data_IF_382951278894
#
_entry.id   IF_382951278894
#
_cell.length_a   1.000
_cell.length_b   1.000
_cell.length_c   1.000
_cell.angle_alpha   90.00
_cell.angle_beta   90.00
_cell.angle_gamma   90.00
#
_symmetry.space_group_name_H-M   'P 1'
#
loop_
_entity.id
_entity.type
_entity.pdbx_description
1 polymer ?
#
# COMPACT_ATOMS: atom_id res chain seq x y z
N UNK A 1 -29.72 8.24 4.73
CA UNK A 1 -28.22 8.91 5.29
C UNK A 1 -27.88 8.14 6.26
N UNK A 2 -28.29 7.63 7.08
CA UNK A 2 -28.33 6.73 8.71
C UNK A 2 -27.76 5.08 8.10
N UNK A 3 -28.41 5.06 6.87
CA UNK A 3 -27.84 3.80 6.22
C UNK A 3 -26.12 3.30 5.78
N UNK A 4 -25.97 4.28 5.18
CA UNK A 4 -24.47 4.93 4.39
C UNK A 4 -23.57 4.89 5.65
N UNK A 5 -23.60 5.83 6.93
CA UNK A 5 -23.00 6.02 7.78
C UNK A 5 -22.67 4.69 8.34
N UNK A 6 -23.54 3.85 8.28
CA UNK A 6 -23.34 2.31 9.10
C UNK A 6 -22.96 1.30 8.31
N UNK A 7 -22.87 1.86 6.98
CA UNK A 7 -22.08 0.62 5.67
C UNK A 7 -20.43 1.01 5.60
N UNK A 8 -19.51 2.27 6.03
CA UNK A 8 -18.62 2.38 6.68
C UNK A 8 -17.72 2.20 7.90
N UNK A 9 -18.80 1.63 8.59
CA UNK A 9 -18.32 1.08 9.78
C UNK A 9 -17.79 2.41 10.51
N UNK A 10 -17.52 4.08 10.55
CA UNK A 10 -17.00 4.49 10.59
C UNK A 10 -17.15 4.88 12.44
N UNK A 11 -18.09 4.81 12.87
CA UNK A 11 -18.04 4.44 14.45
C UNK A 11 -17.22 3.85 14.78
N UNK A 12 -17.27 2.75 14.48
CA UNK A 12 -16.30 1.59 15.31
C UNK A 12 -14.66 1.97 14.81
N UNK A 13 -14.18 2.47 13.47
CA UNK A 13 -13.33 2.86 13.78
C UNK A 13 -12.57 3.76 14.12
N UNK A 14 -13.69 5.28 14.68
CA UNK A 14 -12.68 6.04 15.54
C UNK A 14 -13.21 6.02 16.51
N UNK A 15 -13.92 4.94 17.15
CA UNK A 15 -14.21 4.91 18.10
C UNK A 15 -12.71 3.66 18.92
N UNK A 16 -12.10 3.44 18.31
CA UNK A 16 -11.50 2.54 18.19
C UNK A 16 -9.87 2.81 19.26
N UNK A 17 -8.90 2.43 20.00
CA UNK A 17 -7.85 2.65 20.82
C UNK A 17 -6.75 2.38 19.83
N UNK A 18 -6.96 2.69 18.54
CA UNK A 18 -6.06 2.37 17.32
C UNK A 18 -5.30 3.53 17.41
N UNK A 19 -3.76 3.75 16.78
CA UNK A 19 -2.85 4.94 16.85
C UNK A 19 -3.84 5.29 15.56
N UNK A 20 -4.45 6.23 15.75
CA UNK A 20 -4.90 7.16 14.58
C UNK A 20 -3.75 7.08 13.85
N UNK A 21 -3.05 8.31 13.80
CA UNK A 21 -1.59 8.69 12.72
C UNK A 21 -1.62 7.33 11.81
N UNK A 22 -1.53 6.49 12.16
CA UNK A 22 -1.55 5.19 11.34
C UNK A 22 -2.23 4.89 10.45
N UNK A 23 -3.68 4.71 10.69
CA UNK A 23 -4.49 5.02 9.63
C UNK A 23 -4.32 6.37 8.88
N UNK A 24 -4.29 7.34 9.38
CA UNK A 24 -4.40 8.35 8.47
C UNK A 24 -3.08 8.27 7.50
N UNK A 25 -1.88 7.91 7.79
CA UNK A 25 -0.74 7.78 6.71
C UNK A 25 -1.64 6.60 6.12
N UNK A 26 -1.88 5.45 6.04
CA UNK A 26 -2.09 4.58 5.30
C UNK A 26 -3.27 4.98 4.30
N UNK A 27 -4.08 5.92 5.05
CA UNK A 27 -5.48 6.33 4.00
C UNK A 27 -4.84 7.32 2.98
N UNK A 28 -3.52 8.45 3.37
CA UNK A 28 -3.08 9.07 1.78
C UNK A 28 -2.54 8.02 1.23
N UNK A 29 -1.82 7.38 1.74
CA UNK A 29 -1.25 6.39 0.60
C UNK A 29 -1.98 5.42 -0.15
N UNK A 30 -3.03 4.96 0.29
CA UNK A 30 -3.52 3.85 -0.85
C UNK A 30 -4.59 4.71 -1.25
N UNK A 31 -4.82 6.04 -1.21
CA UNK A 31 -5.38 7.01 -2.15
C UNK A 31 -4.33 7.12 -3.29
N UNK A 32 -3.37 7.37 -3.13
CA UNK A 32 -1.75 7.79 -3.57
C UNK A 32 -1.92 6.30 -4.86
N UNK A 33 -2.04 4.91 -4.36
CA UNK A 33 -1.82 4.40 -5.05
C UNK A 33 -2.32 4.03 -6.21
N UNK A 34 -4.62 4.04 -5.66
CA UNK A 34 -5.46 5.05 -6.52
C UNK A 34 -5.24 5.41 -7.74
N UNK A 35 -4.55 5.98 -7.34
CA UNK A 35 -3.66 7.66 -8.23
C UNK A 35 -3.26 6.87 -9.41
N UNK A 36 -2.23 6.20 -8.66
CA UNK A 36 -1.19 5.43 -9.66
C UNK A 36 -1.97 4.90 -10.78
N UNK A 37 -2.42 3.37 -10.29
CA UNK A 37 -2.78 2.96 -10.85
C UNK A 37 -4.19 3.46 -12.35
N UNK A 38 -4.97 4.32 -11.34
CA UNK A 38 -5.84 4.87 -12.24
C UNK A 38 -5.19 5.72 -13.65
N UNK A 39 -4.18 6.33 -13.26
CA UNK A 39 -3.39 7.35 -14.16
C UNK A 39 -2.82 6.17 -15.15
N UNK A 40 -1.87 5.16 -14.83
CA UNK A 40 -1.31 4.39 -15.87
C UNK A 40 -2.34 3.26 -16.67
N UNK A 41 -3.79 3.15 -15.64
CA UNK A 41 -4.34 2.56 -16.40
C UNK A 41 -5.07 2.94 -17.92
N UNK A 42 -5.53 4.55 -17.83
CA UNK A 42 -5.37 5.88 -18.82
C UNK A 42 -4.24 5.56 -20.02
N UNK A 43 -3.34 5.63 -19.19
CA UNK A 43 -2.39 5.72 -20.70
C UNK A 43 -2.09 4.05 -20.90
N UNK A 44 -2.50 3.32 -20.20
CA UNK A 44 -2.34 1.98 -21.32
C UNK A 44 -3.60 1.68 -21.66
N UNK A 45 -4.64 2.68 -22.00
CA UNK A 45 -5.63 2.46 -22.60
C UNK A 45 -6.01 3.34 -24.13
N UNK A 46 -4.54 4.09 -24.37
CA UNK A 46 -4.08 5.37 -25.45
C UNK A 46 -4.90 5.98 -24.71
N UNK A 47 -5.18 6.58 -23.92
CA UNK A 47 -6.48 8.13 -24.12
C UNK A 47 -5.15 9.25 -23.29
N UNK A 48 -5.57 10.14 -24.01
CA UNK A 48 -4.81 11.59 -23.90
C UNK A 48 -4.22 12.11 -22.67
N UNK A 49 -3.65 10.97 -21.80
CA UNK A 49 -3.41 11.77 -20.69
C UNK A 49 -2.22 12.57 -20.52
N UNK A 50 -1.32 12.68 -21.95
CA UNK A 50 -0.03 13.61 -22.26
C UNK A 50 -0.63 15.16 -22.00
N UNK A 51 -1.70 15.21 -22.11
CA UNK A 51 -2.54 16.48 -22.37
C UNK A 51 -2.68 17.29 -21.24
N UNK A 52 -2.30 16.51 -20.18
CA UNK A 52 -2.04 16.82 -18.93
C UNK A 52 -0.97 16.72 -18.34
N UNK A 53 0.13 16.95 -18.11
CA UNK A 53 1.42 17.27 -17.55
C UNK A 53 1.51 16.99 -16.45
N UNK A 54 0.47 18.21 -15.82
CA UNK A 54 0.45 18.40 -14.16
C UNK A 54 -0.14 16.54 -13.48
N UNK A 55 -0.93 16.01 -13.96
CA UNK A 55 -1.19 15.03 -13.60
C UNK A 55 0.18 13.69 -13.67
N UNK A 56 0.57 13.60 -14.73
CA UNK A 56 1.76 13.02 -14.67
C UNK A 56 3.03 13.24 -13.67
N UNK A 57 2.88 14.39 -13.26
CA UNK A 57 4.24 15.25 -12.45
C UNK A 57 3.75 14.50 -10.84
N UNK A 58 2.62 14.62 -10.98
CA UNK A 58 2.03 14.35 -9.51
C UNK A 58 1.99 12.63 -9.41
N UNK A 59 1.94 12.32 -10.45
CA UNK A 59 2.20 10.44 -10.78
C UNK A 59 3.94 10.36 -10.20
N UNK A 60 4.36 10.87 -10.61
CA UNK A 60 5.70 10.21 -10.17
C UNK A 60 6.29 11.28 -9.02
N UNK A 61 6.23 12.27 -8.59
CA UNK A 61 6.08 12.93 -7.34
C UNK A 61 5.48 11.95 -6.04
N UNK A 62 4.87 11.54 -6.01
CA UNK A 62 4.10 10.64 -5.04
C UNK A 62 4.24 9.55 -4.79
N UNK A 63 5.18 8.64 -6.35
CA UNK A 63 5.74 7.41 -6.55
C UNK A 63 6.76 6.72 -5.05
N UNK A 64 7.36 7.43 -4.93
CA UNK A 64 9.27 7.59 -3.91
C UNK A 64 8.73 6.48 -2.74
N UNK A 65 7.79 7.45 -2.22
CA UNK A 65 7.33 7.11 -0.28
C UNK A 65 5.85 5.99 -0.03
N UNK A 66 5.09 5.84 -1.33
CA UNK A 66 3.85 4.91 -0.82
C UNK A 66 4.25 3.74 -0.61
N UNK A 67 4.83 3.00 -1.27
CA UNK A 67 4.94 1.38 -0.59
C UNK A 67 6.28 1.43 -0.17
N UNK A 68 7.36 1.77 0.36
CA UNK A 68 8.37 2.33 1.69
C UNK A 68 7.44 2.45 3.13
N UNK A 69 6.39 3.03 2.94
CA UNK A 69 5.57 3.81 3.94
C UNK A 69 4.75 2.33 4.49
N UNK A 70 4.03 1.84 4.00
CA UNK A 70 3.66 0.68 4.20
C UNK A 70 4.36 -0.79 4.58
N UNK A 71 5.85 -0.90 4.53
CA UNK A 71 6.97 -1.44 4.91
C UNK A 71 7.33 -0.88 6.29
N UNK A 72 7.39 0.07 6.57
CA UNK A 72 7.71 0.95 7.67
C UNK A 72 7.21 0.93 9.06
N UNK A 73 5.16 0.87 8.68
CA UNK A 73 4.13 1.25 8.78
C UNK A 73 4.16 -0.83 9.32
N UNK A 74 4.49 -1.50 8.39
CA UNK A 74 4.45 -2.84 9.09
C UNK A 74 5.44 -3.28 10.19
N UNK A 75 7.13 -2.98 9.88
CA UNK A 75 7.85 -3.18 10.76
C UNK A 75 7.46 -2.76 12.03
N UNK A 76 6.80 -1.40 12.29
CA UNK A 76 6.33 -0.69 13.67
C UNK A 76 6.49 -1.93 14.48
N UNK A 77 5.25 -2.66 13.97
CA UNK A 77 4.53 -3.51 15.08
C UNK A 77 5.43 -4.69 15.41
N UNK A 78 6.34 -5.50 14.70
CA UNK A 78 7.14 -6.63 14.47
C UNK A 78 7.57 -7.11 15.83
N UNK A 79 8.00 -6.66 16.39
CA UNK A 79 8.69 -6.99 17.60
C UNK A 79 7.84 -7.42 19.29
N UNK A 80 6.61 -6.06 18.97
CA UNK A 80 5.74 -6.47 19.98
C UNK A 80 4.68 -7.62 19.65
N UNK A 81 4.35 -8.18 18.38
CA UNK A 81 4.11 -9.04 17.92
C UNK A 81 4.29 -10.37 18.50
N UNK A 82 5.71 -10.61 18.11
CA UNK A 82 6.68 -11.25 18.65
C UNK A 82 6.96 -11.32 19.91
N UNK A 83 7.12 -10.97 20.63
CA UNK A 83 6.76 -10.83 22.52
C UNK A 83 5.91 -11.42 22.64
N UNK A 84 4.35 -10.71 22.17
CA UNK A 84 3.27 -11.30 22.83
C UNK A 84 2.40 -12.59 21.92
N UNK A 85 2.70 -13.07 21.16
CA UNK A 85 2.25 -14.47 19.92
C UNK A 85 3.32 -15.15 20.02
N UNK A 86 4.80 -15.32 20.04
CA UNK A 86 6.06 -16.21 19.32
C UNK A 86 5.74 -16.10 17.92
N UNK A 87 6.45 -16.75 17.20
CA UNK A 87 7.24 -16.44 15.91
C UNK A 87 5.90 -17.72 14.95
N UNK A 88 5.34 -18.77 15.45
CA UNK A 88 4.71 -19.52 14.66
C UNK A 88 3.15 -18.89 14.49
N UNK A 89 2.53 -18.17 15.75
CA UNK A 89 1.19 -17.53 15.81
C UNK A 89 1.63 -15.71 14.95
N UNK A 90 2.83 -15.34 15.03
CA UNK A 90 2.74 -14.18 13.87
C UNK A 90 3.07 -14.53 12.71
N UNK A 91 3.69 -15.25 12.09
CA UNK A 91 3.68 -16.07 10.82
C UNK A 91 2.26 -16.31 10.29
N UNK A 92 1.50 -17.21 11.32
CA UNK A 92 -0.01 -17.72 10.68
C UNK A 92 -0.91 -16.52 10.64
N UNK A 93 -0.50 -15.38 11.66
CA UNK A 93 -1.48 -14.32 11.30
C UNK A 93 -1.08 -13.41 10.33
N UNK A 94 -0.07 -13.18 9.62
CA UNK A 94 0.70 -12.39 8.04
C UNK A 94 0.32 -13.53 7.17
N UNK A 95 0.30 -14.70 7.37
CA UNK A 95 -0.91 -15.80 6.00
C UNK A 95 -1.85 -15.80 5.91
N UNK A 96 -2.90 -15.23 7.13
CA UNK A 96 -4.49 -15.33 7.24
C UNK A 96 -4.87 -14.23 6.53
N UNK A 97 -3.76 -13.27 6.96
CA UNK A 97 -4.84 -11.51 7.26
C UNK A 97 -4.13 -10.88 6.06
N UNK A 98 -2.61 -11.24 5.10
CA UNK A 98 -1.90 -10.42 4.32
C UNK A 98 -2.30 -11.88 2.95
N UNK A 99 -1.59 -13.09 3.17
CA UNK A 99 -0.63 -14.07 1.88
C UNK A 99 -2.38 -14.59 1.45
N UNK A 100 -3.23 -14.96 2.28
CA UNK A 100 -4.03 -15.59 1.95
C UNK A 100 -5.68 -14.73 1.24
N UNK A 101 -5.83 -13.40 1.75
CA UNK A 101 -6.12 -12.94 1.36
C UNK A 101 -5.91 -12.42 -0.50
N UNK A 102 -4.36 -12.38 -0.59
CA UNK A 102 -4.30 -12.19 -2.23
C UNK A 102 -4.24 -13.15 -2.83
N UNK A 103 -3.65 -14.59 -2.60
CA UNK A 103 -4.28 -15.75 -3.26
C UNK A 103 -6.11 -15.61 -3.49
N UNK A 104 -7.23 -15.18 -2.79
CA UNK A 104 -8.36 -15.38 -3.07
C UNK A 104 -8.76 -14.10 -4.10
N UNK A 105 -7.87 -12.91 -3.95
CA UNK A 105 -8.61 -11.55 -4.58
C UNK A 105 -7.68 -11.56 -5.65
N UNK A 106 -6.63 -12.21 -6.12
CA UNK A 106 -5.42 -12.56 -7.13
C UNK A 106 -6.19 -13.29 -8.40
N UNK A 107 -6.53 -14.66 -7.55
CA UNK A 107 -6.87 -15.73 -8.39
C UNK A 107 -8.56 -15.14 -9.03
N UNK A 108 -9.56 -14.66 -8.29
CA UNK A 108 -10.67 -13.62 -8.89
C UNK A 108 -9.97 -13.06 -9.75
N UNK A 109 -9.65 -11.75 -9.90
CA UNK A 109 -8.93 -10.82 -11.06
C UNK A 109 -8.79 -11.25 -12.32
N UNK A 110 -7.93 -12.42 -11.66
CA UNK A 110 -7.04 -13.52 -13.71
C UNK A 110 -7.89 -13.64 -13.90
N UNK A 111 -9.37 -14.33 -13.37
CA UNK A 111 -10.45 -15.26 -13.62
C UNK A 111 -11.06 -14.23 -14.16
N UNK A 112 -11.36 -12.85 -13.56
CA UNK A 112 -12.36 -12.15 -14.50
C UNK A 112 -11.24 -11.56 -15.36
N UNK A 113 -10.16 -11.17 -15.32
CA UNK A 113 -9.31 -11.06 -16.93
C UNK A 113 -9.41 -12.07 -18.18
N UNK A 114 -9.17 -13.31 -17.85
CA UNK A 114 -9.44 -14.27 -18.51
C UNK A 114 -10.96 -13.98 -19.15
N UNK A 115 -11.91 -14.17 -18.53
CA UNK A 115 -13.32 -14.26 -18.84
C UNK A 115 -13.82 -12.65 -19.89
N UNK A 116 -12.65 -11.65 -19.32
CA UNK A 116 -13.13 -10.51 -20.00
C UNK A 116 -11.53 -10.05 -20.77
N UNK A 117 -11.36 -10.84 -21.49
CA UNK A 117 -9.97 -10.52 -22.04
C UNK A 117 -9.87 -9.18 -23.20
N UNK A 118 -11.05 -9.42 -24.02
CA UNK A 118 -11.60 -8.37 -24.98
C UNK A 118 -11.81 -6.68 -24.58
N UNK A 119 -12.25 -6.81 -23.15
CA UNK A 119 -12.36 -5.65 -22.46
C UNK A 119 -11.39 -5.12 -21.76
N UNK A 120 -10.11 -5.69 -21.14
CA UNK A 120 -9.35 -5.27 -20.34
C UNK A 120 -7.62 -5.34 -20.95
N UNK A 121 -6.64 -4.49 -20.46
CA UNK A 121 -5.69 -3.81 -21.07
C UNK A 121 -4.46 -5.13 -20.64
N UNK A 122 -5.16 -6.04 -19.58
CA UNK A 122 -4.36 -7.03 -19.76
C UNK A 122 -4.12 -7.86 -19.97
N UNK A 123 -2.99 -9.31 -20.63
CA UNK A 123 -2.83 -9.95 -21.38
C UNK A 123 -3.18 -11.23 -20.46
N UNK A 124 -3.94 -11.32 -19.75
CA UNK A 124 -3.49 -12.88 -18.45
C UNK A 124 -3.40 -13.98 -19.32
N UNK A 125 -2.36 -15.02 -18.81
CA UNK A 125 -2.45 -16.26 -19.24
C UNK A 125 -2.83 -17.69 -18.23
N UNK A 126 -3.37 -18.63 -18.17
CA UNK A 126 -3.69 -19.46 -16.98
C UNK A 126 -2.64 -19.68 -16.03
N UNK A 127 -1.07 -19.75 -16.17
CA UNK A 127 0.12 -19.71 -15.56
C UNK A 127 -0.15 -18.74 -14.28
N UNK A 128 -0.78 -17.41 -14.76
CA UNK A 128 -0.40 -16.32 -14.05
C UNK A 128 -0.87 -16.73 -12.63
N UNK A 129 -1.91 -17.79 -12.37
CA UNK A 129 -2.30 -18.28 -11.14
C UNK A 129 -1.05 -18.50 -10.28
N UNK A 130 0.01 -19.12 -11.25
CA UNK A 130 1.12 -19.04 -9.93
C UNK A 130 1.83 -18.29 -10.16
N UNK A 131 2.22 -17.58 -11.17
CA UNK A 131 2.65 -15.86 -10.95
C UNK A 131 2.59 -15.06 -10.32
N UNK A 132 1.49 -15.36 -9.98
CA UNK A 132 0.80 -14.62 -8.71
C UNK A 132 0.85 -14.69 -7.22
N UNK A 133 2.11 -15.49 -7.01
CA UNK A 133 3.00 -16.34 -5.33
C UNK A 133 4.35 -15.92 -6.43
N UNK A 134 4.82 -17.10 -7.28
CA UNK A 134 6.13 -16.75 -7.84
C UNK A 134 7.10 -15.52 -8.38
N UNK A 135 6.19 -15.00 -9.42
CA UNK A 135 6.45 -13.74 -10.27
C UNK A 135 5.28 -12.78 -10.20
N UNK A 136 4.94 -12.28 -9.40
CA UNK A 136 3.78 -10.94 -8.98
C UNK A 136 4.20 -9.82 -10.05
N UNK A 137 5.33 -9.51 -10.61
CA UNK A 137 5.28 -8.33 -11.37
C UNK A 137 5.43 -8.87 -12.71
N UNK A 138 5.26 -9.87 -12.90
CA UNK A 138 5.23 -10.30 -14.87
C UNK A 138 4.06 -9.47 -15.20
N UNK A 139 4.33 -8.83 -16.23
CA UNK A 139 3.74 -7.79 -17.43
C UNK A 139 2.86 -8.45 -17.94
N UNK A 140 2.64 -9.49 -17.79
CA UNK A 140 0.86 -10.07 -18.48
C UNK A 140 -0.07 -9.88 -17.75
N UNK A 141 0.63 -9.46 -16.32
CA UNK A 141 -0.75 -10.28 -15.38
C UNK A 141 -0.40 -8.57 -14.27
N UNK A 142 -1.42 -8.59 -13.13
CA UNK A 142 -1.69 -8.09 -11.62
C UNK A 142 -0.80 -7.55 -11.02
N UNK A 143 -0.06 -6.46 -11.43
CA UNK A 143 0.86 -6.07 -11.18
C UNK A 143 1.13 -5.61 -9.42
N UNK A 144 -0.46 -5.18 -9.29
CA UNK A 144 -0.42 -4.75 -7.63
C UNK A 144 0.26 -5.75 -6.93
N UNK A 145 -0.37 -7.02 -7.03
CA UNK A 145 -0.29 -8.30 -5.38
C UNK A 145 1.26 -8.58 -5.41
N UNK A 146 1.92 -7.82 -6.15
CA UNK A 146 3.62 -7.95 -5.59
C UNK A 146 3.66 -7.34 -4.22
N UNK A 147 3.01 -6.31 -3.97
CA UNK A 147 3.69 -5.89 -2.44
C UNK A 147 2.93 -7.07 -1.29
N UNK A 148 1.69 -7.19 -1.39
CA UNK A 148 1.61 -8.32 -0.42
C UNK A 148 1.99 -9.16 -0.36
N UNK A 149 2.31 -9.83 -1.43
CA UNK A 149 3.46 -11.04 -1.66
C UNK A 149 4.80 -10.96 -0.93
N UNK A 150 5.56 -9.52 -1.12
CA UNK A 150 6.52 -9.65 -0.85
C UNK A 150 6.66 -8.78 0.90
N UNK A 151 5.60 -8.12 1.21
CA UNK A 151 5.51 -8.04 2.37
C UNK A 151 5.23 -8.93 3.61
N UNK A 152 4.33 -10.19 3.20
CA UNK A 152 4.65 -11.14 3.60
C UNK A 152 5.60 -12.34 3.78
N UNK A 153 6.25 -12.31 2.69
CA UNK A 153 7.68 -12.75 3.08
C UNK A 153 8.84 -11.63 3.29
N UNK A 154 9.07 -11.08 3.45
CA UNK A 154 9.90 -9.72 4.16
C UNK A 154 9.43 -10.22 5.57
N UNK A 155 8.08 -10.10 6.67
CA UNK A 155 7.66 -10.15 7.37
C UNK A 155 8.28 -11.34 8.09
N UNK A 156 8.01 -12.47 7.23
CA UNK A 156 8.16 -13.53 8.18
C UNK A 156 10.15 -14.25 7.92
N UNK A 157 10.62 -13.63 6.75
CA UNK A 157 12.11 -14.07 6.88
C UNK A 157 12.68 -12.79 7.95
N UNK A 158 12.32 -11.70 8.26
CA UNK A 158 12.61 -10.51 9.31
C UNK A 158 12.25 -11.69 10.80
N UNK A 159 11.36 -12.07 10.89
CA UNK A 159 10.68 -12.86 12.63
C UNK A 159 11.58 -14.11 12.69
N UNK A 160 11.57 -15.03 11.43
CA UNK A 160 12.76 -15.91 11.37
C UNK A 160 14.09 -15.59 11.86
N UNK A 161 14.45 -14.84 11.56
CA UNK A 161 16.00 -14.66 11.73
C UNK A 161 16.20 -13.85 12.84
N UNK A 162 15.12 -12.89 13.23
CA UNK A 162 15.36 -12.54 14.63
C UNK A 162 14.79 -13.50 15.86
N UNK A 163 13.90 -14.69 15.59
CA UNK A 163 13.72 -15.40 16.48
C UNK A 163 14.63 -16.40 16.55
N UNK A 164 14.85 -17.79 15.66
CA UNK A 164 14.67 -18.67 15.51
C UNK A 164 16.36 -18.37 15.00
N UNK A 165 17.30 -17.51 14.48
CA UNK A 165 18.52 -17.39 14.31
C UNK A 165 19.13 -16.51 15.65
N UNK A 166 18.03 -15.74 16.14
CA UNK A 166 18.67 -14.61 17.14
C UNK A 166 19.48 -13.84 16.60
N UNK A 167 19.03 -13.27 15.81
CA UNK A 167 19.70 -12.30 14.87
C UNK A 167 19.34 -10.85 15.79
N UNK A 168 20.77 -9.98 16.28
CA UNK A 168 20.81 -9.03 17.02
C UNK A 168 20.36 -7.53 15.76
N UNK A 169 20.27 -6.34 16.45
CA UNK A 169 19.99 -5.28 15.47
C UNK A 169 21.08 -4.75 14.35
N UNK A 170 22.32 -5.34 15.12
CA UNK A 170 22.91 -4.57 14.05
C UNK A 170 23.55 -6.26 12.87
N UNK A 171 22.94 -7.24 13.11
CA UNK A 171 23.10 -8.30 12.10
C UNK A 171 22.21 -8.24 11.00
N UNK A 172 20.78 -7.80 11.49
CA UNK A 172 19.68 -6.83 10.70
C UNK A 172 19.93 -5.56 9.98
N UNK A 173 20.75 -5.24 10.50
CA UNK A 173 21.01 -3.91 9.74
C UNK A 173 22.46 -3.96 8.71
N UNK A 174 22.93 -4.81 9.22
CA UNK A 174 23.96 -5.15 7.99
C UNK A 174 23.37 -6.59 6.80
N UNK A 175 22.45 -6.95 6.82
CA UNK A 175 21.74 -7.88 6.17
C UNK A 175 20.66 -7.22 5.35
N UNK A 176 20.35 -5.84 6.10
CA UNK A 176 19.53 -5.14 5.55
C UNK A 176 19.96 -4.15 4.32
N UNK A 177 21.48 -3.70 4.73
CA UNK A 177 21.99 -3.23 3.46
C UNK A 177 22.64 -4.14 2.47
N UNK A 178 23.13 -5.13 2.59
CA UNK A 178 23.39 -6.28 1.84
C UNK A 178 22.37 -6.44 1.14
N UNK A 179 21.30 -6.41 1.75
CA UNK A 179 19.85 -6.84 0.36
C UNK A 179 19.20 -6.29 -0.13
N UNK A 180 19.60 -4.70 -0.07
CA UNK A 180 19.08 -3.31 -0.76
C UNK A 180 20.41 -3.46 -1.96
N UNK A 181 21.48 -3.16 -1.71
CA UNK A 181 22.90 -3.51 -2.53
C UNK A 181 22.68 -4.74 -3.31
N UNK A 182 22.16 -5.94 -3.07
CA UNK A 182 21.76 -6.38 -3.84
C UNK A 182 20.75 -6.59 -4.82
N UNK A 183 19.29 -5.85 -4.64
CA UNK A 183 18.31 -5.20 -4.77
C UNK A 183 18.84 -4.62 -6.16
N UNK A 184 19.64 -3.41 -5.55
CA UNK A 184 20.33 -2.49 -6.75
C UNK A 184 20.74 -3.01 -8.16
N UNK A 185 21.76 -3.88 -7.50
CA UNK A 185 22.77 -4.53 -8.70
C UNK A 185 21.83 -5.25 -9.54
N UNK A 186 20.50 -6.30 -8.99
CA UNK A 186 19.57 -7.11 -9.76
C UNK A 186 19.64 -5.75 -10.91
N UNK A 187 18.44 -4.88 -10.04
CA UNK A 187 17.71 -4.01 -11.11
C UNK A 187 18.58 -3.29 -12.12
N UNK A 188 19.69 -2.53 -11.67
CA UNK A 188 20.72 -1.69 -12.55
C UNK A 188 20.77 -2.89 -13.43
N UNK A 189 21.14 -4.19 -13.92
CA UNK A 189 21.31 -5.19 -14.63
C UNK A 189 19.91 -5.48 -15.30
N UNK A 190 18.73 -5.14 -15.07
CA UNK A 190 17.90 -5.63 -15.63
C UNK A 190 17.61 -7.20 -14.82
N UNK A 191 17.91 -8.12 -14.04
CA UNK A 191 17.88 -8.88 -13.95
C UNK A 191 16.84 -9.39 -13.04
N UNK A 192 15.82 -9.70 -13.74
CA UNK A 192 14.40 -10.44 -12.94
C UNK A 192 14.40 -11.66 -12.32
N UNK A 193 14.71 -11.54 -10.58
CA UNK A 193 14.42 -13.32 -10.15
C UNK A 193 13.45 -12.65 -9.50
N UNK A 194 12.28 -13.24 -9.98
CA UNK A 194 11.21 -13.65 -9.57
C UNK A 194 10.44 -12.52 -8.38
N UNK A 195 10.09 -13.10 -7.30
CA UNK A 195 10.05 -11.77 -6.07
C UNK A 195 11.10 -11.98 -5.44
N UNK A 196 12.47 -12.28 -5.52
CA UNK A 196 13.84 -12.05 -4.61
C UNK A 196 13.90 -10.55 -4.96
N UNK A 197 14.18 -10.22 -6.06
CA UNK A 197 14.78 -8.30 -5.97
C UNK A 197 13.52 -7.58 -4.86
N UNK A 198 12.28 -8.39 -4.73
CA UNK A 198 11.40 -6.72 -4.24
C UNK A 198 11.77 -7.17 -2.53
N UNK A 199 11.77 -8.34 -2.54
CA UNK A 199 12.00 -9.13 -0.54
C UNK A 199 13.47 -8.60 -0.15
N UNK A 200 14.59 -8.25 -1.18
CA UNK A 200 15.47 -7.64 -1.22
C UNK A 200 15.60 -6.05 -0.53
N UNK A 201 14.98 -5.23 -1.75
CA UNK A 201 14.22 -4.07 -1.67
C UNK A 201 14.11 -3.44 -0.69
N UNK A 202 12.93 -4.07 -0.21
CA UNK A 202 11.72 -4.12 1.14
C UNK A 202 12.49 -3.73 2.26
N UNK A 203 12.99 -5.22 2.53
CA UNK A 203 13.38 -5.68 3.54
C UNK A 203 13.92 -4.04 4.46
N UNK A 204 14.85 -3.36 4.52
CA UNK A 204 15.17 -2.22 5.09
C UNK A 204 14.15 -1.48 5.17
N UNK A 205 13.29 -0.95 4.46
CA UNK A 205 12.25 -0.18 5.06
C UNK A 205 11.39 -1.22 6.23
N UNK A 206 11.53 -2.30 5.93
CA UNK A 206 10.80 -2.95 7.40
C UNK A 206 11.63 -3.10 8.54
N UNK A 207 12.97 -2.95 8.55
CA UNK A 207 13.76 -2.94 9.37
C UNK A 207 13.80 -1.94 10.11
N UNK A 208 13.77 -0.72 9.50
CA UNK A 208 13.48 0.78 9.84
C UNK A 208 12.48 0.71 11.11
N UNK A 209 11.18 0.31 10.23
CA UNK A 209 10.27 0.00 10.55
C UNK A 209 10.12 -0.33 12.39
N UNK A 210 11.04 -1.52 12.27
CA UNK A 210 11.34 -2.06 14.05
C UNK A 210 11.89 -1.31 14.57
N UNK A 211 13.30 -0.61 13.98
CA UNK A 211 14.03 0.13 14.71
C UNK A 211 13.33 1.29 15.54
N UNK A 212 12.85 2.14 14.94
CA UNK A 212 12.04 3.79 15.06
C UNK A 212 10.82 3.14 15.64
N UNK A 213 10.59 2.10 15.89
CA UNK A 213 9.01 1.24 17.19
C UNK A 213 9.46 1.41 18.47
N UNK A 214 10.66 1.43 18.98
CA UNK A 214 11.21 1.85 19.96
C UNK A 214 10.84 3.53 20.49
N UNK A 215 10.89 4.32 19.95
CA UNK A 215 10.52 5.57 20.07
C UNK A 215 9.21 6.34 19.51
N UNK A 216 9.25 5.88 18.37
CA UNK A 216 8.01 7.13 17.56
C UNK A 216 6.60 6.83 18.35
N UNK A 217 6.22 5.84 19.44
CA UNK A 217 5.60 6.08 20.17
C UNK A 217 5.32 6.70 21.47
N UNK A 218 6.52 7.02 21.88
CA UNK A 218 6.54 8.13 22.77
C UNK A 218 6.11 9.69 22.91
N UNK A 219 5.95 10.12 23.92
CA UNK A 219 5.02 11.41 23.22
C UNK A 219 6.06 12.36 23.33
N UNK A 220 7.55 12.49 23.96
CA UNK A 220 8.44 13.34 23.78
C UNK A 220 8.98 13.41 22.35
N UNK A 221 8.73 12.32 21.58
CA UNK A 221 8.95 12.35 19.85
C UNK A 221 8.30 12.95 19.44
N UNK A 222 6.83 12.63 19.49
CA UNK A 222 5.99 13.38 18.77
C UNK A 222 5.97 14.84 19.05
N UNK A 223 6.11 15.09 19.98
CA UNK A 223 6.20 16.63 20.31
C UNK A 223 7.48 17.25 19.55
N UNK A 224 8.43 16.42 19.88
CA UNK A 224 9.79 17.20 18.93
C UNK A 224 9.20 16.98 18.05
N UNK A 225 9.41 15.91 16.86
CA UNK A 225 8.51 15.61 15.62
C UNK A 225 7.87 16.69 14.93
N UNK A 226 6.92 17.31 15.95
CA UNK A 226 5.30 18.23 15.84
C UNK A 226 6.09 19.36 15.83
N UNK A 227 7.68 20.32 16.00
CA UNK A 227 8.28 21.30 16.46
C UNK A 227 7.99 21.45 15.76
N UNK A 228 8.22 23.76 14.87
CA UNK A 228 8.06 24.28 13.78
C UNK A 228 9.09 23.83 13.00
N UNK A 229 10.33 23.91 13.80
CA UNK A 229 11.40 23.70 13.20
C UNK A 229 12.19 22.34 12.66
N UNK A 230 11.30 21.13 13.32
CA UNK A 230 11.40 20.14 12.53
C UNK A 230 10.49 20.15 11.24
N UNK A 231 9.15 20.48 11.45
CA UNK A 231 8.28 20.50 10.54
C UNK A 231 8.79 21.27 9.13
N UNK A 232 9.27 22.24 9.32
CA UNK A 232 9.87 23.53 8.39
C UNK A 232 10.72 22.65 7.62
N UNK A 233 12.00 21.83 8.61
CA UNK A 233 13.20 21.63 7.96
C UNK A 233 12.65 20.18 7.05
N UNK A 234 11.86 19.27 7.47
CA UNK A 234 11.30 17.71 7.14
C UNK A 234 10.63 18.12 5.75
N UNK A 235 9.71 19.58 5.80
CA UNK A 235 8.96 20.06 4.57
C UNK A 235 9.72 20.41 3.72
N UNK A 236 11.06 20.86 3.85
CA UNK A 236 11.97 21.50 2.83
C UNK A 236 13.06 20.85 2.10
N UNK A 237 13.04 19.81 2.71
CA UNK A 237 14.23 18.41 2.56
C UNK A 237 13.23 17.99 1.78
N UNK A 238 12.03 17.16 1.93
CA UNK A 238 11.01 16.75 1.28
C UNK A 238 10.95 16.79 -0.25
N UNK A 239 10.37 17.88 -0.07
CA UNK A 239 10.57 18.97 -1.35
C UNK A 239 11.54 18.67 -2.10
N UNK A 240 12.67 19.41 -1.67
CA UNK A 240 13.82 19.04 -2.66
C UNK A 240 14.27 17.66 -3.07
N UNK A 241 14.10 16.68 -2.23
CA UNK A 241 14.07 15.06 -2.54
C UNK A 241 13.07 14.65 -3.15
N UNK A 242 12.03 15.01 -3.79
CA UNK A 242 11.17 14.59 -4.30
C UNK A 242 10.83 15.51 -5.63
N UNK A 243 11.64 17.03 -5.65
CA UNK A 243 12.00 18.03 -6.78
C UNK A 243 12.82 17.01 -7.13
N UNK A 244 14.18 16.36 -7.09
CA UNK A 244 15.20 15.77 -7.37
C UNK A 244 14.74 14.62 -8.16
N UNK A 245 14.49 13.49 -7.50
CA UNK A 245 13.21 12.42 -7.76
C UNK A 245 12.20 12.87 -9.17
N UNK A 246 11.17 13.68 -9.03
CA UNK A 246 10.41 14.06 -10.59
C UNK A 246 11.70 14.62 -11.42
N UNK A 247 12.38 15.40 -11.68
CA UNK A 247 12.84 16.19 -12.15
C UNK A 247 14.13 14.82 -13.43
N UNK A 248 14.91 14.00 -12.18
CA UNK A 248 15.38 12.96 -13.09
C UNK A 248 14.82 12.00 -13.51
N UNK A 249 13.81 11.29 -13.02
CA UNK A 249 12.79 10.41 -14.16
C UNK A 249 12.13 11.19 -15.16
N UNK A 250 11.29 12.21 -14.59
CA UNK A 250 10.52 12.79 -16.34
C UNK A 250 11.64 12.92 -17.25
N UNK A 251 13.24 13.31 -17.05
CA UNK A 251 13.76 13.74 -18.11
C UNK A 251 14.61 12.49 -18.68
N UNK A 252 14.13 11.24 -18.40
CA UNK A 252 15.03 9.98 -18.58
C UNK A 252 13.12 9.75 -19.14
N UNK A 253 12.59 10.11 -19.17
CA UNK A 253 11.24 9.26 -19.26
C UNK A 253 10.57 7.82 -18.91
N UNK A 254 10.44 8.10 -17.52
CA UNK A 254 10.96 6.52 -16.89
C UNK A 254 10.78 6.77 -15.58
N UNK A 255 9.13 6.91 -15.23
CA UNK A 255 8.74 7.15 -13.72
C UNK A 255 9.70 6.23 -12.23
N UNK A 256 10.43 5.40 -13.00
CA UNK A 256 11.24 4.52 -12.00
C UNK A 256 13.03 4.17 -11.86
N UNK A 257 12.88 5.16 -13.33
CA UNK A 257 14.80 5.64 -13.48
C UNK A 257 15.16 5.62 -12.24
N UNK A 258 15.41 6.64 -11.35
CA UNK A 258 16.35 6.43 -9.84
C UNK A 258 16.05 5.12 -9.17
N UNK A 259 14.85 4.37 -9.18
CA UNK A 259 14.30 3.29 -8.73
C UNK A 259 15.82 2.18 -8.92
N UNK A 260 15.86 2.10 -10.04
CA UNK A 260 16.54 0.79 -10.98
C UNK A 260 17.20 0.90 -11.15
N UNK A 261 18.26 2.36 -11.45
CA UNK A 261 19.27 3.05 -11.59
C UNK A 261 20.29 3.74 -10.75
N UNK A 262 19.26 4.25 -9.48
CA UNK A 262 20.21 4.94 -8.51
C UNK A 262 19.52 4.68 -7.40
N UNK A 263 19.57 3.16 -7.00
CA UNK A 263 19.06 2.82 -5.97
C UNK A 263 19.19 3.17 -4.40
N UNK A 264 20.44 3.54 -4.34
CA UNK A 264 21.05 4.31 -3.28
C UNK A 264 20.75 6.03 -3.06
N UNK A 265 20.24 6.50 -3.97
CA UNK A 265 19.72 7.81 -4.31
C UNK A 265 18.24 7.68 -3.65
N UNK A 266 17.76 6.76 -4.35
CA UNK A 266 16.52 6.63 -3.66
C UNK A 266 15.92 6.41 -2.01
N UNK A 267 16.88 5.59 -1.59
CA UNK A 267 16.50 5.64 -0.38
C UNK A 267 16.19 6.91 0.56
N UNK A 268 17.01 7.56 0.28
CA UNK A 268 17.11 9.06 1.27
C UNK A 268 15.68 9.96 0.92
N UNK A 269 15.41 9.65 -0.64
CA UNK A 269 14.17 10.02 -1.55
C UNK A 269 13.10 9.50 -0.81
N UNK A 270 12.86 8.43 -0.59
CA UNK A 270 11.48 7.49 0.03
C UNK A 270 11.74 7.85 1.59
N UNK A 271 12.88 7.99 2.06
CA UNK A 271 12.83 8.14 3.43
C UNK A 271 11.81 9.46 4.08
N UNK A 272 12.39 10.63 3.16
CA UNK A 272 12.23 11.97 3.12
C UNK A 272 10.82 12.22 3.41
N UNK A 273 10.39 11.15 1.64
CA UNK A 273 8.57 10.89 1.99
C UNK A 273 7.79 10.66 3.21
N UNK A 274 8.95 9.54 3.30
CA UNK A 274 7.88 8.95 4.44
C UNK A 274 8.05 9.29 5.86
N UNK A 275 9.08 10.04 6.67
CA UNK A 275 9.04 10.88 7.49
C UNK A 275 8.18 12.20 7.49
N UNK A 276 7.74 12.87 5.98
CA UNK A 276 6.68 14.05 6.07
C UNK A 276 5.63 13.45 5.99
N UNK A 277 4.94 12.43 5.64
CA UNK A 277 3.78 11.82 5.63
C UNK A 277 3.52 11.24 7.24
N UNK A 278 4.58 10.66 7.61
CA UNK A 278 4.17 10.50 9.45
C UNK A 278 3.89 11.70 10.17
N UNK A 279 4.83 12.85 9.53
CA UNK A 279 4.15 14.11 10.78
C UNK A 279 2.97 14.45 10.16
N UNK A 280 2.49 14.54 8.61
CA UNK A 280 1.27 15.00 8.21
C UNK A 280 0.05 14.17 9.03
N UNK A 281 0.44 12.56 9.09
CA UNK A 281 -0.33 12.07 9.72
C UNK A 281 -0.82 12.21 11.32
N UNK A 282 0.36 12.64 11.71
CA UNK A 282 0.43 12.70 13.37
C UNK A 282 -0.78 14.58 13.57
N UNK A 283 0.03 15.17 12.63
CA UNK A 283 -0.57 16.38 12.87
C UNK A 283 -2.22 16.38 12.51
N UNK A 284 -2.91 15.62 11.67
CA UNK A 284 -4.45 15.46 11.45
C UNK A 284 -4.98 14.73 12.32
N UNK A 285 -3.82 13.95 13.28
CA UNK A 285 -4.34 12.97 14.44
C UNK A 285 -4.77 14.36 15.68
N UNK A 286 -3.32 15.13 15.76
CA UNK A 286 -3.45 15.54 16.74
C UNK A 286 -4.34 17.37 16.67
N UNK A 287 -4.93 17.79 15.21
CA UNK A 287 -5.75 18.68 14.70
C UNK A 287 -7.48 17.92 15.08
N UNK A 288 -7.40 16.25 14.44
CA UNK A 288 -8.75 15.73 14.87
C UNK A 288 -9.61 15.91 13.27
N UNK A 289 -8.63 16.40 12.81
CA UNK A 289 -9.29 16.60 11.32
C UNK A 289 -9.76 15.31 9.71
N UNK A 290 -10.12 15.42 9.01
CA UNK A 290 -10.31 14.91 8.13
C UNK A 290 -10.58 13.12 8.50
N UNK A 291 -11.26 12.72 9.60
CA UNK A 291 -11.31 11.70 10.33
C UNK A 291 -11.92 10.40 8.83
N UNK A 292 -12.59 11.03 7.93
CA UNK A 292 -12.81 9.87 7.02
C UNK A 292 -11.70 9.20 6.16
N UNK A 293 -10.32 9.94 6.01
CA UNK A 293 -9.03 9.26 6.09
C UNK A 293 -8.86 8.06 7.01
N UNK A 294 -8.91 8.49 8.14
CA UNK A 294 -9.15 7.19 9.16
C UNK A 294 -9.85 5.89 8.80
N UNK A 295 -11.01 6.19 8.11
CA UNK A 295 -11.70 5.12 7.84
C UNK A 295 -11.33 4.47 7.00
N UNK A 296 -10.72 5.54 5.54
CA UNK A 296 -9.86 4.47 4.67
C UNK A 296 -8.74 3.61 4.59
N UNK A 297 -7.73 4.02 5.64
CA UNK A 297 -6.74 3.82 6.09
C UNK A 297 -7.28 2.21 6.65
N UNK A 298 -8.03 2.24 7.36
CA UNK A 298 -8.68 1.10 8.50
C UNK A 298 -8.99 0.16 7.12
N UNK A 299 -9.69 0.12 6.09
CA UNK A 299 -9.76 -0.10 4.82
C UNK A 299 -8.85 -0.70 4.09
N UNK A 300 -7.85 -0.16 4.50
CA UNK A 300 -6.47 0.46 3.43
C UNK A 300 -6.27 -1.28 2.56
N UNK A 301 -6.05 -2.25 3.45
CA UNK A 301 -5.91 -3.56 2.72
C UNK A 301 -6.84 -4.04 1.75
N UNK A 302 -8.49 -3.61 2.14
CA UNK A 302 -9.24 -4.49 1.27
C UNK A 302 -9.68 -3.65 0.42
N UNK A 303 -9.35 -2.16 0.24
CA UNK A 303 -9.08 -1.36 -1.13
C UNK A 303 -7.86 -1.74 -2.16
N UNK A 304 -6.56 -2.05 -1.44
CA UNK A 304 -5.73 -2.52 -2.34
C UNK A 304 -6.11 -3.57 -2.96
N UNK A 305 -6.96 -4.63 -2.61
CA UNK A 305 -7.23 -5.87 -2.86
C UNK A 305 -8.27 -5.69 -4.13
N UNK A 306 -9.00 -5.22 -4.23
CA UNK A 306 -10.36 -4.75 -4.63
C UNK A 306 -10.26 -3.41 -5.95
N UNK A 307 -8.82 -2.43 -5.89
CA UNK A 307 -9.50 -0.84 -6.02
C UNK A 307 -8.99 -1.22 -8.11
N UNK A 308 -8.33 -2.44 -8.08
CA UNK A 308 -7.83 -1.73 -9.68
C UNK A 308 -8.96 -2.79 -10.57
N UNK A 309 -9.37 -3.75 -10.20
CA UNK A 309 -10.66 -4.23 -10.35
C UNK A 309 -11.92 -3.13 -11.34
N UNK A 310 -12.03 -2.51 -9.84
CA UNK A 310 -13.18 -1.19 -10.00
C UNK A 310 -12.83 0.10 -10.51
N UNK A 311 -11.35 0.13 -10.73
CA UNK A 311 -10.98 1.64 -11.19
C UNK A 311 -11.52 0.98 -13.21
N UNK A 312 -10.61 -0.13 -13.68
CA UNK A 312 -10.88 -0.71 -14.56
C UNK A 312 -11.92 -0.84 -15.08
N UNK A 313 -13.00 -1.06 -14.41
CA UNK A 313 -14.88 -1.28 -14.58
C UNK A 313 -15.00 0.03 -14.77
N UNK A 314 -14.82 1.40 -13.98
CA UNK A 314 -15.19 2.47 -13.95
C UNK A 314 -14.98 3.14 -15.33
N UNK A 315 -13.75 2.97 -15.80
CA UNK A 315 -13.31 3.31 -16.96
C UNK A 315 -13.62 2.82 -17.88
N UNK A 316 -13.64 1.64 -17.86
CA UNK A 316 -15.02 1.07 -19.30
C UNK A 316 -15.94 1.75 -19.34
N UNK A 317 -16.51 1.90 -18.63
CA UNK A 317 -18.13 2.36 -18.29
C UNK A 317 -17.91 4.25 -18.91
N UNK A 318 -17.25 4.43 -18.33
CA UNK A 318 -17.10 5.87 -18.79
C UNK A 318 -16.40 5.93 -20.40
N UNK A 319 -15.96 5.42 -20.29
CA UNK A 319 -14.98 6.01 -21.65
C UNK A 319 -15.66 4.91 -22.94
N UNK A 320 -16.54 3.79 -22.99
CA UNK A 320 -16.98 3.04 -23.35
C UNK A 320 -18.55 3.68 -23.96
N UNK A 321 -19.29 3.55 -22.54
CA UNK A 321 -20.25 3.64 -22.58
C UNK A 321 -20.78 4.98 -22.66
N UNK A 322 -20.32 6.16 -22.10
CA UNK A 322 -20.78 7.24 -22.02
C UNK A 322 -19.97 7.93 -22.70
N UNK A 323 -18.91 8.00 -23.06
CA UNK A 323 -18.13 8.50 -24.10
C UNK A 323 -17.22 9.64 -23.43
N UNK A 324 -16.96 9.58 -22.49
CA UNK A 324 -16.53 10.38 -21.85
C UNK A 324 -14.77 10.21 -22.10
N UNK A 325 -14.24 10.91 -22.36
CA UNK A 325 -12.15 11.72 -22.71
C UNK A 325 -11.62 12.42 -22.08
N UNK A 326 -12.64 13.42 -21.13
CA UNK A 326 -11.73 14.28 -20.12
C UNK A 326 -11.49 13.66 -19.06
N UNK A 327 -9.51 13.72 -19.40
CA UNK A 327 -8.82 12.31 -17.90
C UNK A 327 -9.57 12.62 -16.60
N UNK A 328 -9.50 15.05 -16.49
CA UNK A 328 -9.09 14.33 -15.20
C UNK A 328 -10.74 14.47 -14.50
N UNK A 329 -11.84 14.36 -15.04
CA UNK A 329 -13.21 13.71 -14.51
C UNK A 329 -13.01 12.00 -14.72
N UNK A 330 -12.27 11.52 -15.52
CA UNK A 330 -12.13 9.85 -15.50
C UNK A 330 -11.45 9.52 -14.32
N UNK A 331 -10.46 10.62 -13.96
CA UNK A 331 -9.50 10.41 -12.51
C UNK A 331 -9.90 10.33 -11.57
N UNK A 332 -11.11 11.44 -10.84
CA UNK A 332 -12.11 11.92 -9.75
C UNK A 332 -12.72 10.74 -9.64
N UNK A 333 -13.61 9.93 -10.60
CA UNK A 333 -14.27 9.54 -10.51
C UNK A 333 -14.44 7.97 -10.28
N UNK A 334 -13.26 7.63 -10.66
CA UNK A 334 -12.36 6.39 -10.99
C UNK A 334 -11.65 6.01 -9.57
N UNK A 335 -11.24 7.14 -9.20
CA UNK A 335 -10.44 7.27 -7.91
C UNK A 335 -11.45 6.90 -6.65
N UNK A 336 -12.61 7.92 -6.61
CA UNK A 336 -13.57 7.95 -5.67
C UNK A 336 -14.11 6.64 -5.54
N UNK A 337 -14.87 6.80 -6.45
CA UNK A 337 -15.25 4.71 -6.56
C UNK A 337 -14.73 3.68 -6.38
N UNK A 338 -13.20 3.81 -6.83
CA UNK A 338 -12.12 2.64 -6.34
C UNK A 338 -11.76 2.83 -5.14
N UNK A 339 -12.19 3.28 -4.49
CA UNK A 339 -11.43 3.57 -2.93
C UNK A 339 -13.02 3.37 -1.87
N UNK A 340 -14.32 4.46 -2.75
CA UNK A 340 -15.26 3.94 -1.96
C UNK A 340 -15.56 2.62 -1.84
N UNK A 341 -15.93 2.09 -3.04
CA UNK A 341 -16.84 0.39 -3.36
C UNK A 341 -16.41 -0.32 -2.59
N UNK A 342 -14.91 -0.24 -2.28
CA UNK A 342 -13.98 -1.69 -1.95
C UNK A 342 -14.56 -1.53 -0.12
N UNK A 343 -14.92 -0.48 0.27
CA UNK A 343 -14.97 -0.64 1.98
C UNK A 343 -16.45 -0.94 1.96
N UNK A 344 -17.60 -0.63 1.12
CA UNK A 344 -18.66 -0.73 1.10
C UNK A 344 -19.10 -2.65 1.07
N UNK A 345 -18.33 -3.25 -0.26
CA UNK A 345 -17.98 -4.61 -0.18
C UNK A 345 -17.93 -5.44 1.18
N UNK A 346 -16.41 -4.75 1.62
CA UNK A 346 -16.06 -4.93 2.87
C UNK A 346 -17.04 -5.31 3.57
N UNK A 347 -17.47 -4.49 4.08
CA UNK A 347 -18.88 -4.26 5.27
C UNK A 347 -19.72 -5.00 5.02
N UNK A 348 -20.28 -5.36 3.61
CA UNK A 348 -21.39 -6.14 3.14
C UNK A 348 -21.02 -7.45 3.83
N UNK A 349 -20.16 -7.94 3.10
CA UNK A 349 -19.42 -9.24 3.10
C UNK A 349 -19.35 -9.72 4.85
N UNK A 350 -18.96 -8.87 5.86
CA UNK A 350 -19.01 -8.97 6.77
C UNK A 350 -20.13 -9.25 7.71
N UNK A 351 -21.26 -8.69 7.40
CA UNK A 351 -22.81 -8.51 7.55
C UNK A 351 -23.23 -9.96 7.23
N UNK A 352 -22.73 -10.01 5.88
CA UNK A 352 -23.70 -11.52 5.43
C UNK A 352 -22.64 -12.43 5.92
N UNK A 353 -21.34 -12.29 7.12
CA UNK A 353 -21.19 -13.75 7.05
C UNK A 353 -19.75 -14.32 6.02
N UNK A 354 -19.21 -13.62 4.69
CA UNK A 354 -18.62 -13.85 3.80
C UNK A 354 -17.32 -13.16 4.38
N UNK A 355 -16.90 -13.30 5.78
CA UNK A 355 -15.05 -12.83 6.11
C UNK A 355 -14.29 -13.64 5.51
N UNK A 356 -14.86 -14.59 5.46
CA UNK A 356 -13.36 -15.83 5.01
C UNK A 356 -12.79 -15.38 3.34
N UNK A 357 -13.60 -14.31 2.53
CA UNK A 357 -12.65 -13.80 1.66
C UNK A 357 -11.67 -13.03 1.97
N UNK A 358 -11.68 -12.40 3.02
CA UNK A 358 -10.81 -11.25 3.63
C UNK A 358 -9.49 -12.22 4.63
N UNK A 359 -10.31 -13.22 5.15
CA UNK A 359 -9.05 -13.75 6.40
C UNK A 359 -9.40 -15.14 6.61
N UNK A 360 -8.71 -16.13 7.45
CA UNK A 360 -9.02 -17.08 7.51
C UNK A 360 -9.25 -17.15 9.05
N UNK A 361 -8.60 -16.02 9.64
CA UNK A 361 -9.50 -15.34 11.15
C UNK A 361 -11.11 -14.81 11.20
N UNK A 362 -12.14 -15.48 11.88
CA UNK A 362 -13.40 -14.58 12.04
C UNK A 362 -12.92 -13.52 12.71
N UNK A 363 -13.33 -12.34 12.20
CA UNK A 363 -13.10 -11.37 12.52
C UNK A 363 -13.91 -11.30 14.58
N UNK A 364 -12.92 -10.68 15.31
CA UNK A 364 -13.59 -10.27 16.47
C UNK A 364 -15.10 -10.01 17.02
N UNK A 365 -15.85 -10.49 17.59
CA UNK A 365 -17.73 -10.22 18.30
C UNK A 365 -18.00 -9.10 18.03
N UNK A 366 -16.85 -7.94 18.67
CA UNK A 366 -17.33 -7.01 18.74
C UNK A 366 -17.50 -5.66 17.61
N UNK A 367 -16.72 -6.08 16.25
CA UNK A 367 -16.61 -6.26 14.64
C UNK A 367 -18.49 -6.85 14.47
N UNK A 368 -18.41 -7.78 14.69
CA UNK A 368 -19.98 -7.98 14.17
C UNK A 368 -21.25 -7.35 15.69
N UNK A 369 -21.01 -7.03 16.43
CA UNK A 369 -22.18 -6.30 17.22
C UNK A 369 -22.34 -4.77 16.35
N UNK A 370 -21.15 -4.46 15.99
CA UNK A 370 -21.77 -3.01 15.48
C UNK A 370 -22.09 -3.43 14.34
N UNK A 371 -22.25 -4.21 13.34
CA UNK A 371 -22.68 -4.49 12.48
C UNK A 371 -24.28 -5.00 12.28
N UNK A 372 -24.76 -5.99 13.59
CA UNK A 372 -25.79 -6.17 14.09
C UNK A 372 -26.91 -5.34 14.65
N UNK A 373 -25.91 -4.45 15.19
CA UNK A 373 -26.94 -3.28 16.18
C UNK A 373 -28.45 -2.61 15.69
N UNK A 374 -28.78 -3.43 14.38
CA UNK A 374 -29.52 -2.75 13.78
C UNK A 374 -30.43 -3.56 12.77
N UNK A 375 -30.96 -4.14 13.29
CA UNK A 375 -31.55 -5.46 12.47
C UNK A 375 -33.27 -5.73 13.59
N UNK A 376 -33.09 -5.01 14.76
CA UNK A 376 -33.86 -5.09 15.80
C UNK A 376 -34.52 -3.69 16.30
#
# INVERSE_FOLDING_TARGET
>A
MKLFKDLFNARYVLASNRLAWIDYARGICIILVCYRHCFDGLKEADLPVGDFPLLQILNVCFYSFRMPLFFIVSGLFVSRSLQKKGLRDYVWGRFSIVFYPLIIWGSLQITLQLLLKNYVNAKPVPFDYVNLIIYPRNPSNNQQFWYLNALFFVGAIYAFLKVALRFKLQHQLVLSVVLYSVAGYLSYNGIGFYIFPDICHFYIYFFIGDIISSFIFKKETTDIILSPKWLIGSAIFCIFMQTVFTTINMRHGDDNYINYNMTYLYLPISLSGCAFMIQIAQILQKKDILKWLRVIGYHSLYIYLMHLMLIAAVRIVLVRFFHITYIPLIMFIAISLGVIIPVLIYNLCIRLGAWWLFSLKKPAAEIQHYTTMKTA
#
